data_IF_986646872597
#
_entry.id   IF_986646872597
#
_cell.length_a   1.000
_cell.length_b   1.000
_cell.length_c   1.000
_cell.angle_alpha   90.00
_cell.angle_beta   90.00
_cell.angle_gamma   90.00
#
_symmetry.space_group_name_H-M   'P 1'
#
loop_
_entity.id
_entity.type
_entity.pdbx_description
1 polymer ?
#
# COMPACT_ATOMS: atom_id res chain seq x y z
N UNK A 1 31.13 46.97 -4.24
CA UNK A 1 30.30 45.87 -4.66
C UNK A 1 29.90 45.93 -6.15
N UNK A 2 30.00 45.67 -7.29
CA UNK A 2 29.56 46.02 -8.29
C UNK A 2 28.44 45.39 -8.93
N UNK A 3 27.87 46.90 -9.47
CA UNK A 3 26.10 46.31 -9.62
C UNK A 3 25.56 45.38 -9.98
N UNK A 4 26.82 44.49 -11.37
CA UNK A 4 26.01 43.38 -11.83
C UNK A 4 25.87 42.22 -11.06
N UNK A 5 27.45 42.61 -10.24
CA UNK A 5 27.24 41.37 -8.87
C UNK A 5 25.68 41.14 -8.06
N UNK A 6 25.88 42.63 -7.77
CA UNK A 6 24.38 42.71 -6.64
C UNK A 6 23.03 42.16 -7.06
N UNK A 7 23.06 42.62 -8.59
CA UNK A 7 22.13 42.19 -9.29
C UNK A 7 22.05 40.47 -10.28
N UNK A 8 23.33 39.65 -10.13
CA UNK A 8 23.02 37.98 -9.84
C UNK A 8 23.08 37.81 -9.39
N UNK A 9 23.25 38.46 -7.36
CA UNK A 9 23.18 37.49 -6.44
C UNK A 9 21.44 37.49 -6.07
N UNK A 10 20.78 39.09 -6.45
CA UNK A 10 19.39 38.83 -6.18
C UNK A 10 18.46 37.95 -7.28
N UNK A 11 19.19 37.36 -8.46
CA UNK A 11 18.47 37.10 -9.51
C UNK A 11 18.63 35.00 -8.62
N UNK A 12 19.42 35.04 -8.45
CA UNK A 12 19.90 33.87 -7.54
C UNK A 12 19.30 33.06 -6.70
N UNK A 13 19.11 34.10 -5.80
CA UNK A 13 18.37 34.52 -4.53
C UNK A 13 16.68 34.34 -4.78
N UNK A 14 16.37 34.81 -6.22
CA UNK A 14 15.13 34.62 -6.58
C UNK A 14 14.69 32.84 -7.50
N UNK A 15 15.76 32.66 -7.91
CA UNK A 15 15.62 31.42 -8.55
C UNK A 15 15.55 30.48 -7.65
N UNK A 16 16.45 30.54 -6.27
CA UNK A 16 16.66 29.53 -5.13
C UNK A 16 14.66 29.81 -4.83
N UNK A 17 14.55 30.76 -4.08
CA UNK A 17 13.18 30.72 -3.57
C UNK A 17 12.33 30.41 -3.97
N UNK A 18 12.19 30.42 -5.99
CA UNK A 18 11.30 30.20 -6.87
C UNK A 18 11.27 28.91 -6.95
N UNK A 19 12.70 28.03 -6.99
CA UNK A 19 12.80 26.76 -6.64
C UNK A 19 12.10 25.65 -5.65
N UNK A 20 12.58 26.37 -4.24
CA UNK A 20 12.17 25.93 -2.72
C UNK A 20 10.77 26.46 -2.85
N UNK A 21 9.78 27.14 -3.18
CA UNK A 21 8.50 27.51 -3.13
C UNK A 21 7.40 26.03 -4.16
N UNK A 22 8.52 25.75 -5.55
CA UNK A 22 7.63 25.54 -6.37
C UNK A 22 7.90 23.72 -5.97
N UNK A 23 9.03 23.41 -5.14
CA UNK A 23 9.24 21.83 -4.88
C UNK A 23 8.51 21.76 -3.57
N UNK A 24 8.04 22.57 -2.68
CA UNK A 24 7.03 22.29 -1.75
C UNK A 24 5.66 22.57 -2.08
N UNK A 25 5.63 23.07 -2.90
CA UNK A 25 4.31 23.35 -3.42
C UNK A 25 3.84 21.94 -4.42
N UNK A 26 5.04 21.61 -5.27
CA UNK A 26 4.30 20.55 -5.64
C UNK A 26 4.59 19.11 -5.08
N UNK A 27 5.19 19.08 -3.73
CA UNK A 27 5.28 17.93 -2.84
C UNK A 27 3.79 18.07 -2.01
N UNK A 28 3.17 19.12 -1.62
CA UNK A 28 1.86 19.21 -1.44
C UNK A 28 0.94 18.93 -1.92
N UNK A 29 0.96 19.34 -3.58
CA UNK A 29 -0.28 19.15 -4.49
C UNK A 29 0.07 17.40 -4.44
N UNK A 30 1.23 16.56 -4.62
CA UNK A 30 1.62 15.19 -5.13
C UNK A 30 0.57 14.33 -3.79
N UNK A 31 0.75 14.83 -2.40
CA UNK A 31 0.10 14.32 -1.20
C UNK A 31 -1.47 14.53 -1.36
N UNK A 32 -1.97 15.52 -1.80
CA UNK A 32 -3.44 15.59 -2.04
C UNK A 32 -4.33 14.39 -2.29
N UNK A 33 -3.26 13.92 -3.59
CA UNK A 33 -4.10 13.05 -4.43
C UNK A 33 -3.85 11.48 -3.27
N UNK A 34 -3.44 11.55 -2.07
CA UNK A 34 -3.66 10.32 -1.37
C UNK A 34 -4.40 10.86 -0.15
N UNK A 35 -4.77 12.14 0.20
CA UNK A 35 -5.65 12.68 1.35
C UNK A 35 -6.77 11.33 1.42
N UNK A 36 -7.43 10.80 0.48
CA UNK A 36 -8.15 10.03 0.83
C UNK A 36 -8.21 8.51 1.51
N UNK A 37 -6.82 8.16 1.58
CA UNK A 37 -6.42 7.12 1.79
C UNK A 37 -6.63 7.46 3.96
N UNK A 38 -6.58 8.65 4.22
CA UNK A 38 -6.90 8.77 5.70
C UNK A 38 -8.54 8.36 5.80
N UNK A 39 -9.54 8.21 4.95
CA UNK A 39 -11.14 7.89 5.19
C UNK A 39 -10.62 6.01 5.27
N UNK A 40 -9.81 5.67 4.68
CA UNK A 40 -9.75 3.94 4.62
C UNK A 40 -8.63 3.11 5.81
N UNK A 41 -7.77 4.12 6.52
CA UNK A 41 -7.09 3.65 6.80
C UNK A 41 -6.54 4.94 8.42
N UNK A 42 -7.05 4.08 9.42
CA UNK A 42 -7.39 3.13 9.99
C UNK A 42 -9.31 2.71 9.16
N UNK A 43 -9.56 1.47 9.08
CA UNK A 43 -10.37 0.44 8.94
C UNK A 43 -10.98 -0.05 10.21
N UNK A 44 -11.83 0.20 10.79
CA UNK A 44 -12.37 -0.57 12.17
C UNK A 44 -13.60 -2.03 11.23
N UNK A 45 -13.97 -1.50 10.52
CA UNK A 45 -15.32 -2.54 10.09
C UNK A 45 -15.11 -2.70 8.69
N UNK A 46 -15.03 -3.64 7.72
CA UNK A 46 -15.22 -3.84 6.36
C UNK A 46 -16.22 -3.04 5.53
N UNK A 47 -17.07 -2.86 6.31
CA UNK A 47 -18.86 -2.76 6.06
C UNK A 47 -19.24 -0.98 6.10
N UNK A 48 -17.56 -0.45 6.68
CA UNK A 48 -17.89 0.98 6.36
C UNK A 48 -17.42 1.82 4.86
N UNK A 49 -16.55 0.42 4.43
CA UNK A 49 -16.49 0.40 2.79
C UNK A 49 -17.48 0.73 2.17
N UNK A 50 -18.78 0.57 2.52
CA UNK A 50 -20.25 0.49 1.48
C UNK A 50 -20.50 1.91 1.64
N UNK A 51 -19.93 2.65 2.48
CA UNK A 51 -20.69 4.31 2.16
C UNK A 51 -19.35 4.68 1.36
N UNK A 52 -18.40 4.35 0.80
CA UNK A 52 -17.32 4.79 0.32
C UNK A 52 -18.03 4.27 -1.47
N UNK A 53 -18.21 2.90 -1.50
CA UNK A 53 -17.86 2.21 -2.43
C UNK A 53 -19.90 1.44 -2.64
N UNK A 54 -20.59 2.43 -2.90
CA UNK A 54 -22.53 1.99 -2.74
C UNK A 54 -22.73 0.56 -3.68
N UNK A 55 -21.99 0.31 -4.63
CA UNK A 55 -22.48 -0.78 -5.18
C UNK A 55 -21.24 -2.37 -4.71
N UNK A 56 -20.28 -2.52 -5.51
CA UNK A 56 -19.01 -3.44 -5.05
C UNK A 56 -17.58 -3.11 -4.66
N UNK A 57 -17.07 -3.15 -4.30
CA UNK A 57 -15.63 -3.28 -3.69
C UNK A 57 -14.51 -4.45 -3.63
N UNK A 58 -13.44 -4.41 -4.22
CA UNK A 58 -12.40 -5.69 -3.56
C UNK A 58 -11.52 -5.23 -2.57
N UNK A 59 -11.03 -5.96 -1.73
CA UNK A 59 -9.66 -5.54 -1.21
C UNK A 59 -9.05 -6.70 -1.15
N UNK A 60 -7.72 -6.60 -2.23
CA UNK A 60 -6.60 -7.45 -2.53
C UNK A 60 -5.57 -7.13 -1.88
N UNK A 61 -5.50 -8.37 0.03
CA UNK A 61 -4.17 -8.12 0.53
C UNK A 61 -3.30 -9.52 -0.09
N UNK A 62 -1.36 -9.16 -0.39
CA UNK A 62 -0.68 -9.86 -0.51
C UNK A 62 0.52 -9.55 0.43
N UNK A 63 0.89 -11.00 1.01
CA UNK A 63 2.31 -11.22 1.66
C UNK A 63 2.95 -11.81 1.08
N UNK A 64 4.29 -11.95 0.96
CA UNK A 64 5.42 -12.76 0.37
C UNK A 64 6.10 -12.50 1.32
N UNK A 65 6.91 -13.68 1.41
CA UNK A 65 7.88 -14.72 2.50
C UNK A 65 8.36 -15.32 1.74
N UNK A 66 9.98 -14.81 2.14
CA UNK A 66 11.54 -16.02 1.63
C UNK A 66 11.96 -16.67 2.37
N UNK A 67 11.92 -18.11 2.04
CA UNK A 67 12.30 -19.26 3.24
C UNK A 67 13.46 -19.45 3.27
N UNK A 68 14.29 -19.41 4.45
CA UNK A 68 15.59 -19.96 4.87
C UNK A 68 15.78 -21.33 4.10
N UNK A 69 17.02 -21.24 3.51
CA UNK A 69 17.62 -22.35 2.91
C UNK A 69 17.11 -22.63 1.49
N UNK A 70 16.04 -21.67 0.95
CA UNK A 70 15.48 -21.61 -0.29
C UNK A 70 15.90 -20.56 -1.49
N UNK A 71 17.08 -20.68 -1.66
CA UNK A 71 17.35 -18.98 -2.10
C UNK A 71 16.08 -19.00 -3.55
N UNK A 72 15.73 -18.03 -3.60
CA UNK A 72 14.80 -17.04 -4.88
C UNK A 72 13.39 -17.81 -4.89
N UNK A 73 13.00 -18.64 -4.02
CA UNK A 73 11.34 -19.47 -3.60
C UNK A 73 11.02 -17.99 -2.78
N UNK A 74 9.88 -18.26 -3.31
CA UNK A 74 8.89 -17.09 -2.51
C UNK A 74 7.32 -17.81 -2.18
N UNK A 75 6.67 -17.53 -1.24
CA UNK A 75 5.51 -18.20 -0.48
C UNK A 75 4.77 -16.55 -0.49
N UNK A 76 3.79 -17.07 -1.51
CA UNK A 76 2.81 -15.29 -1.88
C UNK A 76 2.00 -15.98 -1.15
N UNK A 77 1.09 -15.09 -0.30
CA UNK A 77 -0.40 -15.47 0.09
C UNK A 77 -1.16 -14.28 -0.42
N UNK A 78 -2.04 -14.82 -1.06
CA UNK A 78 -3.42 -13.68 -2.05
C UNK A 78 -4.50 -13.78 -1.09
N UNK A 79 -5.17 -12.87 -0.40
CA UNK A 79 -6.66 -12.89 0.04
C UNK A 79 -7.30 -12.07 -0.90
N UNK A 80 -8.33 -12.17 -1.28
CA UNK A 80 -9.23 -11.72 -2.17
C UNK A 80 -10.83 -11.37 -1.38
N UNK A 81 -10.99 -10.24 -0.87
CA UNK A 81 -12.16 -9.57 -0.23
C UNK A 81 -13.10 -9.54 -0.72
N UNK A 82 -14.02 -9.57 -0.89
CA UNK A 82 -15.28 -8.91 -1.94
C UNK A 82 -16.76 -8.77 -1.17
N UNK A 83 -16.74 -7.19 -0.80
CA UNK A 83 -17.86 -6.88 -0.26
C UNK A 83 -19.42 -6.54 -1.67
N UNK A 84 -20.18 -6.64 -1.51
CA UNK A 84 -21.34 -7.35 -1.95
C UNK A 84 -22.56 -6.08 -1.54
N UNK A 85 -23.18 -4.68 -2.14
CA UNK A 85 -23.54 -3.65 -1.06
C UNK A 85 -24.80 -4.38 -1.32
N UNK A 86 -25.66 -5.02 -2.23
CA UNK A 86 -27.02 -5.24 -2.30
C UNK A 86 -27.44 -6.12 -1.53
N UNK A 87 -26.40 -6.96 -1.04
CA UNK A 87 -26.89 -8.07 0.23
C UNK A 87 -25.95 -7.57 1.80
N UNK A 88 -24.71 -6.55 1.32
CA UNK A 88 -24.22 -6.12 2.48
C UNK A 88 -23.30 -7.23 3.11
N UNK A 89 -22.99 -7.59 2.11
CA UNK A 89 -22.60 -9.43 2.09
C UNK A 89 -20.81 -9.21 1.87
N UNK A 90 -19.77 -9.58 3.04
CA UNK A 90 -18.26 -9.77 2.77
C UNK A 90 -18.17 -11.23 2.66
N UNK A 91 -17.61 -11.38 1.98
CA UNK A 91 -16.84 -12.96 1.10
C UNK A 91 -15.29 -12.69 1.57
N UNK A 92 -14.88 -13.93 1.43
CA UNK A 92 -13.07 -13.90 1.26
C UNK A 92 -12.71 -15.25 0.86
N UNK A 93 -11.42 -15.26 -0.17
CA UNK A 93 -10.95 -16.32 -0.15
C UNK A 93 -9.18 -15.72 0.02
N UNK A 94 -8.68 -17.02 0.49
CA UNK A 94 -7.29 -16.90 0.94
C UNK A 94 -6.51 -17.80 -0.47
N UNK A 95 -5.66 -17.65 -1.23
CA UNK A 95 -4.63 -18.49 -1.86
C UNK A 95 -3.07 -18.37 -1.76
N UNK A 96 -2.76 -19.61 -1.88
CA UNK A 96 -1.22 -19.83 -1.16
C UNK A 96 -0.80 -20.69 -2.48
N UNK A 97 0.66 -19.57 -2.88
CA UNK A 97 1.18 -19.68 -4.37
C UNK A 97 2.78 -20.12 -3.96
N UNK A 98 3.38 -21.13 -4.53
CA UNK A 98 5.20 -20.69 -4.45
C UNK A 98 5.20 -20.35 -6.02
N UNK A 99 6.26 -19.34 -5.83
CA UNK A 99 6.58 -18.59 -6.82
C UNK A 99 8.20 -19.07 -6.80
N UNK A 100 8.86 -19.85 -7.55
CA UNK A 100 9.83 -20.54 -8.30
C UNK A 100 10.75 -18.92 -8.53
N UNK A 101 11.88 -19.78 -8.49
CA UNK A 101 12.95 -18.67 -9.23
C UNK A 101 12.84 -18.09 -10.82
N UNK A 102 12.11 -18.87 -11.36
CA UNK A 102 12.14 -18.48 -12.91
C UNK A 102 10.63 -17.72 -12.84
N UNK A 103 10.08 -17.39 -11.99
CA UNK A 103 8.71 -16.60 -11.90
C UNK A 103 7.77 -17.29 -11.83
N UNK A 104 7.83 -18.88 -12.66
CA UNK A 104 6.34 -19.35 -12.11
C UNK A 104 5.94 -19.74 -11.10
N UNK A 105 4.50 -19.89 -11.08
CA UNK A 105 3.98 -20.02 -9.75
C UNK A 105 2.95 -21.14 -9.68
N UNK A 106 3.29 -22.04 -8.67
CA UNK A 106 2.59 -23.04 -8.64
C UNK A 106 1.64 -22.91 -7.39
N UNK A 107 0.11 -23.05 -7.59
CA UNK A 107 -0.88 -23.33 -6.24
C UNK A 107 -0.70 -24.46 -5.58
N UNK A 108 -0.64 -23.99 -4.44
CA UNK A 108 -0.50 -24.72 -3.42
C UNK A 108 -1.63 -24.92 -2.67
N UNK A 109 -2.71 -24.03 -2.47
CA UNK A 109 -3.77 -24.21 -1.52
C UNK A 109 -5.08 -23.32 -2.17
N UNK A 110 -5.86 -23.27 -2.17
CA UNK A 110 -7.29 -22.54 -1.84
C UNK A 110 -7.92 -21.97 -0.79
N UNK A 111 -8.33 -21.65 0.20
CA UNK A 111 -9.30 -21.49 1.23
C UNK A 111 -10.49 -20.53 0.99
N UNK A 112 -11.60 -20.68 1.59
CA UNK A 112 -12.25 -19.51 1.80
C UNK A 112 -12.33 -19.39 3.10
N UNK A 113 -12.76 -17.62 3.59
CA UNK A 113 -12.68 -17.63 4.67
C UNK A 113 -13.66 -16.95 5.13
N UNK A 114 -14.34 -17.48 6.34
CA UNK A 114 -15.72 -17.03 6.94
C UNK A 114 -15.38 -15.21 7.82
N UNK A 115 -16.31 -14.55 7.44
CA UNK A 115 -16.32 -13.26 7.89
C UNK A 115 -17.00 -13.18 8.96
N UNK A 116 -16.31 -12.67 10.19
CA UNK A 116 -16.77 -12.92 11.32
C UNK A 116 -17.44 -11.11 11.94
N UNK A 117 -16.92 -9.96 11.36
CA UNK A 117 -17.44 -9.07 11.24
C UNK A 117 -16.14 -8.00 11.86
N UNK A 118 -16.21 -6.72 11.94
CA UNK A 118 -15.32 -6.02 11.92
C UNK A 118 -13.82 -6.24 10.37
N UNK A 119 -12.88 -6.71 10.97
CA UNK A 119 -11.62 -6.52 9.90
C UNK A 119 -11.18 -8.29 9.71
N UNK A 120 -11.94 -9.22 10.47
CA UNK A 120 -11.67 -10.10 11.17
C UNK A 120 -12.41 -11.70 10.69
N UNK A 121 -11.27 -12.65 10.24
CA UNK A 121 -12.49 -13.65 9.40
C UNK A 121 -11.29 -14.97 10.06
N UNK A 122 -12.08 -15.90 9.94
CA UNK A 122 -12.04 -17.33 10.32
C UNK A 122 -11.34 -18.12 9.38
N UNK A 123 -10.08 -18.25 10.13
CA UNK A 123 -9.08 -19.37 9.10
C UNK A 123 -9.27 -20.49 9.05
N UNK A 124 -9.31 -22.00 8.49
CA UNK A 124 -9.61 -23.04 8.78
C UNK A 124 -8.14 -23.75 9.09
N UNK A 125 -8.17 -24.33 10.50
CA UNK A 125 -6.71 -24.07 11.08
C UNK A 125 -6.04 -25.61 10.43
N UNK A 126 -6.65 -26.50 9.98
CA UNK A 126 -6.67 -27.50 9.25
C UNK A 126 -5.80 -27.62 8.25
N UNK A 127 -5.59 -26.46 7.68
CA UNK A 127 -4.93 -25.72 6.19
C UNK A 127 -3.50 -25.50 6.03
N UNK A 128 -2.49 -25.79 5.29
CA UNK A 128 -1.13 -25.48 5.33
C UNK A 128 -1.25 -23.68 5.43
N UNK A 129 -2.06 -22.75 4.59
CA UNK A 129 -2.20 -21.55 4.33
C UNK A 129 -2.25 -20.95 6.18
N UNK A 130 -3.10 -21.65 6.59
CA UNK A 130 -3.45 -21.31 8.18
C UNK A 130 -1.72 -20.84 8.73
N UNK A 131 -0.80 -21.47 8.45
CA UNK A 131 0.41 -21.46 9.44
C UNK A 131 1.00 -20.34 8.89
N UNK A 132 0.55 -19.69 8.15
CA UNK A 132 1.11 -18.41 7.44
C UNK A 132 0.32 -16.96 7.76
N UNK A 133 -0.82 -17.36 8.71
CA UNK A 133 -2.04 -16.53 8.39
C UNK A 133 -2.48 -16.18 10.13
N UNK A 134 -1.45 -17.11 11.13
CA UNK A 134 -1.95 -17.49 12.27
C UNK A 134 -1.98 -15.84 12.95
N UNK A 135 -1.17 -14.54 12.60
CA UNK A 135 -0.95 -13.23 13.30
C UNK A 135 -1.36 -12.42 11.95
N UNK A 136 -2.63 -12.84 11.22
CA UNK A 136 -3.12 -12.08 10.11
C UNK A 136 -4.01 -10.66 10.47
N UNK A 137 -3.32 -9.31 9.86
CA UNK A 137 -4.14 -8.25 10.11
C UNK A 137 -4.28 -7.45 8.65
N UNK A 138 -5.23 -7.25 8.33
CA UNK A 138 -4.84 -6.17 6.99
C UNK A 138 -4.24 -5.24 7.40
N UNK A 139 -4.28 -4.55 6.50
CA UNK A 139 -2.90 -3.17 6.52
C UNK A 139 -4.43 -2.21 7.00
N UNK A 140 -5.18 -1.85 6.30
CA UNK A 140 -6.24 -0.92 6.86
C UNK A 140 -6.98 -1.08 8.35
N UNK A 141 -6.77 -2.68 9.03
CA UNK A 141 -7.22 -2.53 10.44
C UNK A 141 -5.83 -1.54 11.36
N UNK A 142 -4.70 -1.73 10.98
CA UNK A 142 -3.25 -1.46 12.06
C UNK A 142 -3.07 0.19 11.52
N UNK A 143 -3.10 0.29 10.33
CA UNK A 143 -2.09 1.44 10.00
C UNK A 143 -3.12 2.68 9.88
N UNK A 144 -2.48 3.82 10.86
CA UNK A 144 -3.03 5.30 11.11
C UNK A 144 -2.57 6.00 9.80
N UNK A 145 -2.77 6.01 8.36
CA UNK A 145 -2.19 6.84 7.26
C UNK A 145 -2.62 8.35 7.53
N UNK A 146 -1.59 9.06 7.48
CA UNK A 146 -1.93 10.53 7.32
C UNK A 146 -0.73 10.84 6.76
N UNK A 147 -1.32 11.56 5.95
CA UNK A 147 -1.00 12.65 4.65
C UNK A 147 0.66 13.08 4.91
N UNK A 148 -0.03 14.08 6.42
CA UNK A 148 1.68 15.13 7.13
C UNK A 148 2.63 13.94 7.07
N UNK A 149 2.46 12.80 7.85
CA UNK A 149 3.42 12.33 8.15
C UNK A 149 4.84 12.15 7.06
N UNK A 150 4.13 12.05 5.56
CA UNK A 150 4.94 12.24 4.36
C UNK A 150 5.15 13.16 3.67
N UNK A 151 4.57 14.42 4.33
CA UNK A 151 4.81 15.94 4.06
C UNK A 151 6.47 16.34 4.00
N UNK A 152 6.88 15.65 4.60
CA UNK A 152 8.86 16.47 5.11
C UNK A 152 9.52 15.26 4.68
N UNK A 153 9.03 14.00 3.96
CA UNK A 153 9.70 12.68 3.54
C UNK A 153 9.62 13.18 2.03
N UNK A 154 11.54 12.86 1.49
CA UNK A 154 11.24 13.26 0.21
C UNK A 154 11.33 11.94 -0.59
N UNK A 155 10.09 11.77 -1.39
CA UNK A 155 10.27 10.73 -2.44
C UNK A 155 11.23 10.13 -2.58
N UNK A 156 11.81 9.09 -3.01
CA UNK A 156 12.36 7.89 -3.94
C UNK A 156 12.09 8.40 -5.23
N UNK A 157 10.87 8.01 -5.45
CA UNK A 157 9.74 8.07 -6.89
C UNK A 157 8.92 8.64 -6.95
N UNK A 158 8.76 9.59 -8.01
CA UNK A 158 7.41 10.41 -8.27
C UNK A 158 6.68 9.62 -9.40
N UNK A 159 5.54 9.50 -10.09
CA UNK A 159 4.92 9.35 -10.94
C UNK A 159 3.61 9.97 -10.84
N UNK A 160 3.90 10.65 -12.08
CA UNK A 160 2.32 11.23 -12.33
C UNK A 160 1.55 11.31 -13.60
N UNK A 161 0.57 10.45 -14.20
CA UNK A 161 -0.21 10.57 -15.80
C UNK A 161 -1.55 11.15 -15.20
N UNK A 162 -1.70 12.37 -15.11
CA UNK A 162 -3.04 12.95 -15.19
C UNK A 162 -3.90 12.58 -16.23
N UNK A 163 -3.48 12.25 -16.90
CA UNK A 163 -4.37 11.81 -18.24
C UNK A 163 -4.77 10.43 -18.13
N UNK A 164 -4.03 9.51 -17.69
CA UNK A 164 -4.78 8.45 -17.22
C UNK A 164 -5.08 8.44 -15.54
N UNK A 165 -5.27 9.34 -14.97
CA UNK A 165 -5.44 9.23 -13.72
C UNK A 165 -4.36 8.90 -12.81
N UNK A 166 -3.26 8.37 -13.57
CA UNK A 166 -2.32 7.78 -12.30
C UNK A 166 -1.81 8.73 -11.88
N UNK A 167 -1.43 8.15 -10.04
CA UNK A 167 -0.30 8.76 -9.61
C UNK A 167 0.30 7.43 -8.51
N UNK A 168 1.94 8.21 -8.47
CA UNK A 168 2.39 6.87 -7.86
C UNK A 168 3.50 7.64 -6.78
N UNK A 169 3.48 7.25 -5.79
CA UNK A 169 4.73 7.67 -4.51
C UNK A 169 5.90 6.90 -4.02
N UNK A 170 6.97 6.79 -4.02
CA UNK A 170 7.55 5.47 -3.57
C UNK A 170 8.57 6.59 -2.14
N UNK A 171 8.72 5.99 -0.88
CA UNK A 171 9.96 6.64 -0.05
C UNK A 171 10.71 5.35 0.20
N UNK A 172 11.65 5.77 1.16
CA UNK A 172 12.95 5.07 1.60
C UNK A 172 12.38 5.21 2.95
N UNK A 173 12.48 4.36 4.45
CA UNK A 173 12.26 4.35 5.35
C UNK A 173 13.29 3.82 6.20
N UNK A 174 13.81 3.93 7.55
CA UNK A 174 14.89 2.53 8.54
C UNK A 174 13.67 2.34 9.07
N UNK A 175 13.79 1.22 10.11
CA UNK A 175 12.74 0.83 10.93
C UNK A 175 12.91 1.29 12.12
N UNK A 176 13.85 2.68 12.18
CA UNK A 176 13.75 3.47 13.22
C UNK A 176 12.92 4.39 13.29
N UNK A 177 12.29 4.48 12.18
CA UNK A 177 10.96 5.80 11.94
C UNK A 177 9.85 5.54 12.47
N UNK A 178 9.65 6.59 13.29
CA UNK A 178 8.23 6.26 13.49
C UNK A 178 6.76 6.05 12.60
N UNK A 179 7.29 6.19 11.56
CA UNK A 179 6.18 5.70 10.31
C UNK A 179 6.32 4.21 10.57
N UNK A 180 7.40 3.29 10.46
CA UNK A 180 7.52 1.77 10.50
C UNK A 180 6.41 1.16 11.62
N UNK A 181 6.39 1.69 12.32
CA UNK A 181 5.57 1.09 14.11
C UNK A 181 4.32 1.59 13.12
N UNK A 182 4.06 2.25 12.56
CA UNK A 182 2.11 2.36 12.32
C UNK A 182 1.62 1.37 11.57
N UNK A 183 2.42 0.84 10.55
CA UNK A 183 2.44 -0.23 9.82
C UNK A 183 2.10 -1.82 10.47
N UNK A 184 2.45 -1.82 11.47
CA UNK A 184 1.93 -2.91 12.68
C UNK A 184 2.18 -4.02 11.63
N UNK A 185 3.75 -3.96 10.90
CA UNK A 185 4.94 -4.83 10.09
C UNK A 185 5.82 -4.94 10.46
N UNK A 186 6.33 -5.67 10.97
CA UNK A 186 7.87 -6.40 11.37
C UNK A 186 8.61 -6.49 10.26
N UNK A 187 9.02 -5.69 9.06
CA UNK A 187 9.90 -5.48 8.42
C UNK A 187 11.57 -6.12 9.23
N UNK A 188 11.63 -6.05 10.24
CA UNK A 188 12.90 -6.83 10.98
C UNK A 188 14.34 -5.93 10.34
N UNK A 189 14.55 -5.14 10.79
CA UNK A 189 16.13 -4.04 10.83
C UNK A 189 16.45 -3.96 9.36
N UNK A 190 15.37 -4.02 8.49
CA UNK A 190 15.98 -3.64 6.79
C UNK A 190 15.08 -2.83 6.46
N UNK A 191 16.20 -1.59 5.85
CA UNK A 191 15.65 -0.74 4.81
C UNK A 191 13.93 -1.41 4.09
N UNK A 192 13.31 -0.66 3.82
CA UNK A 192 12.41 -0.87 3.25
C UNK A 192 11.44 0.78 2.70
N UNK A 193 10.57 0.11 1.63
CA UNK A 193 9.89 0.76 0.39
C UNK A 193 8.88 0.92 1.24
N UNK A 194 7.93 2.05 0.97
CA UNK A 194 6.42 2.57 0.97
C UNK A 194 6.01 2.63 -0.49
N UNK A 195 5.37 2.58 -0.71
CA UNK A 195 4.60 2.99 -2.18
C UNK A 195 3.02 2.95 -2.22
N UNK A 196 2.92 4.31 -2.55
CA UNK A 196 1.18 4.67 -2.71
C UNK A 196 0.65 4.51 -3.91
N UNK A 197 0.53 3.84 -4.10
CA UNK A 197 -0.69 3.93 -5.93
C UNK A 197 -2.26 4.26 -5.74
N UNK A 198 -2.20 4.69 -6.63
CA UNK A 198 -3.40 5.37 -7.27
C UNK A 198 -4.00 5.18 -8.36
N UNK A 199 -5.20 4.66 -9.06
CA UNK A 199 -5.57 4.65 -10.22
C UNK A 199 -6.81 5.28 -10.69
N UNK A 200 -7.31 6.25 -11.17
CA UNK A 200 -8.34 7.00 -11.41
C UNK A 200 -8.48 6.94 -13.27
N UNK A 201 -8.61 6.06 -13.88
CA UNK A 201 -8.15 6.52 -15.02
C UNK A 201 -10.05 7.00 -15.85
N UNK A 202 -9.60 8.50 -15.93
CA UNK A 202 -11.27 8.67 -17.51
C UNK A 202 -11.95 7.59 -17.78
N UNK A 203 -10.75 7.08 -18.90
CA UNK A 203 -11.88 5.88 -19.56
C UNK A 203 -11.74 4.60 -18.89
N UNK A 204 -11.71 3.93 -17.48
CA UNK A 204 -11.75 2.89 -17.14
C UNK A 204 -12.85 3.16 -15.68
N UNK A 205 -13.60 2.00 -15.97
CA UNK A 205 -14.49 2.56 -14.43
C UNK A 205 -13.95 1.98 -13.16
N UNK A 206 -12.55 1.64 -13.51
CA UNK A 206 -12.25 1.35 -11.65
C UNK A 206 -11.55 1.99 -11.13
N UNK A 207 -11.84 2.70 -9.93
CA UNK A 207 -10.65 3.13 -9.07
C UNK A 207 -9.88 1.93 -8.19
N UNK A 208 -8.57 1.90 -8.69
CA UNK A 208 -7.48 1.24 -7.79
C UNK A 208 -6.86 2.47 -6.83
N UNK A 209 -6.11 1.60 -5.41
CA UNK A 209 -5.86 2.12 -4.28
C UNK A 209 -4.73 1.18 -3.93
N UNK A 210 -3.90 1.33 -3.93
CA UNK A 210 -2.58 0.71 -3.54
C UNK A 210 -1.60 1.02 -2.46
N UNK A 211 -1.45 0.26 -1.05
CA UNK A 211 -0.42 0.36 -0.27
C UNK A 211 0.31 -0.80 -0.33
N UNK A 212 1.68 -0.39 -0.49
CA UNK A 212 3.12 -1.43 -0.73
C UNK A 212 3.99 -1.29 -0.15
N UNK A 213 4.67 -2.30 0.67
CA UNK A 213 5.45 -2.14 1.31
C UNK A 213 6.30 -3.82 1.42
N UNK A 214 7.78 -2.99 0.99
CA UNK A 214 8.76 -4.16 0.56
C UNK A 214 10.01 -3.43 1.53
N UNK A 215 10.72 -5.16 1.43
CA UNK A 215 12.37 -4.66 2.13
C UNK A 215 12.48 -5.05 0.92
N UNK A 216 14.01 -3.71 0.90
CA UNK A 216 15.00 -3.08 0.05
C UNK A 216 16.04 -4.62 -0.28
N UNK A 217 16.52 -5.02 0.90
CA UNK A 217 17.43 -6.14 0.87
C UNK A 217 17.26 -7.77 1.10
N UNK A 218 16.61 -8.40 0.43
CA UNK A 218 16.58 -9.59 0.11
C UNK A 218 17.57 -10.66 0.50
N UNK A 219 17.75 -10.45 1.82
CA UNK A 219 18.78 -11.31 2.89
C UNK A 219 17.96 -11.82 4.07
N UNK A 220 17.70 -13.01 3.91
CA UNK A 220 17.16 -13.82 5.34
C UNK A 220 18.19 -12.97 6.18
N UNK A 221 17.61 -12.28 7.36
CA UNK A 221 18.31 -11.42 8.55
C UNK A 221 17.45 -12.43 9.43
N UNK A 222 18.57 -13.31 10.08
CA UNK A 222 18.32 -13.71 11.39
C UNK A 222 17.43 -15.36 11.31
N UNK A 223 17.61 -16.37 12.38
CA UNK A 223 17.22 -17.20 12.74
C UNK A 223 15.57 -17.67 12.63
N UNK A 224 14.82 -16.70 12.16
CA UNK A 224 13.28 -16.92 11.73
C UNK A 224 13.40 -17.74 10.44
N UNK A 225 12.74 -18.91 10.35
CA UNK A 225 12.82 -19.74 9.28
C UNK A 225 12.02 -18.94 7.93
N UNK A 226 11.19 -17.66 8.42
CA UNK A 226 10.75 -17.05 6.96
C UNK A 226 10.88 -15.46 7.57
N UNK A 227 10.66 -14.57 6.55
CA UNK A 227 10.85 -13.25 6.53
C UNK A 227 10.14 -12.71 5.12
N UNK A 228 9.32 -11.83 6.20
CA UNK A 228 8.01 -11.09 4.68
C UNK A 228 9.11 -10.21 4.34
N UNK A 229 9.03 -10.07 2.88
CA UNK A 229 9.39 -9.55 2.07
C UNK A 229 8.37 -8.23 1.37
N UNK A 230 7.06 -8.86 1.37
CA UNK A 230 6.11 -7.63 1.03
C UNK A 230 5.01 -7.69 1.26
N UNK A 231 4.31 -6.49 1.96
CA UNK A 231 3.01 -6.52 2.29
C UNK A 231 1.99 -5.46 1.14
N UNK A 232 1.02 -5.98 0.73
CA UNK A 232 0.53 -4.94 0.10
C UNK A 232 -0.98 -5.48 0.34
N UNK A 233 -1.46 -4.21 -0.07
CA UNK A 233 -3.16 -3.75 0.36
C UNK A 233 -3.58 -3.18 -0.80
N UNK A 234 -4.57 -4.00 -1.77
CA UNK A 234 -5.07 -2.39 -2.62
C UNK A 234 -6.63 -2.36 -2.86
N UNK A 235 -7.03 -1.43 -2.77
CA UNK A 235 -8.52 -1.49 -2.67
C UNK A 235 -9.32 -0.98 -4.46
N UNK A 236 -10.43 -1.89 -4.58
CA UNK A 236 -10.64 -1.30 -6.25
C UNK A 236 -12.34 -1.48 -5.94
N UNK A 237 -12.90 -0.65 -6.74
CA UNK A 237 -14.40 -0.32 -6.88
C UNK A 237 -14.17 0.28 -8.20
N UNK A 238 -15.53 -0.25 -8.72
CA UNK A 238 -16.59 0.69 -9.69
C UNK A 238 -16.77 1.79 -9.76
N UNK A 239 -16.32 2.63 -10.50
CA UNK A 239 -15.99 3.83 -10.15
C UNK A 239 -17.63 4.47 -11.00
N UNK A 240 -18.35 4.22 -11.57
CA UNK A 240 -19.60 4.54 -11.80
C UNK A 240 -19.99 4.77 -10.57
N UNK A 241 -19.69 4.32 -9.47
CA UNK A 241 -20.30 4.86 -8.26
C UNK A 241 -19.48 5.55 -6.78
N UNK A 242 -18.30 5.57 -7.53
CA UNK A 242 -17.41 6.85 -6.30
C UNK A 242 -18.81 8.20 -6.43
N UNK A 243 -19.57 8.08 -5.13
CA UNK A 243 -20.63 9.03 -4.73
C UNK A 243 -19.57 10.25 -5.55
N UNK A 244 -20.64 11.45 -5.73
CA UNK A 244 -20.09 12.80 -6.48
C UNK A 244 -19.84 13.66 -5.10
N UNK A 245 -18.85 13.41 -4.14
CA UNK A 245 -18.41 14.56 -3.12
C UNK A 245 -18.16 15.55 -3.82
N UNK A 246 -18.56 16.25 -4.57
CA UNK A 246 -17.96 17.70 -5.51
C UNK A 246 -17.69 18.70 -3.91
#
# INVERSE_FOLDING_TARGET
MNRYLKRIMILLVLVGISTFTYTRWMGHMALRNFDYLEKFYPTKDLRELFKYFPEDFAVIHIREFAEEGKPGQIISIRIIIEGESKTQKISAKATLDNILPDRSSEKLETVDLTYRGGVSFDIPKDKQISTYLNDFELLMAKYDYRAEDFAQAKPLEIYDNPVHGSYERRYNFETSDSISSGYGVDFSKSKYEIEFGKSLSPFDRFFDSTIRIRTKDFKPISNEARTMILCSETISADRSNLGSER
#
